data_IF_869462629386
#
_entry.id   IF_869462629386
#
_cell.length_a   1.000
_cell.length_b   1.000
_cell.length_c   1.000
_cell.angle_alpha   90.00
_cell.angle_beta   90.00
_cell.angle_gamma   90.00
#
_symmetry.space_group_name_H-M   'P 1'
#
loop_
_entity.id
_entity.type
_entity.pdbx_description
1 polymer ?
#
# COMPACT_ATOMS: atom_id res chain seq x y z
N UNK A 1 32.28 50.55 26.02
CA UNK A 1 32.82 49.60 24.97
C UNK A 1 31.60 48.05 25.18
N UNK A 2 30.82 48.45 23.78
CA UNK A 2 29.92 47.29 23.42
C UNK A 2 30.35 46.50 22.39
N UNK A 3 30.06 45.16 23.45
CA UNK A 3 30.27 43.67 22.21
C UNK A 3 29.38 43.33 21.88
N UNK A 4 29.33 43.49 20.87
CA UNK A 4 28.79 43.06 19.67
C UNK A 4 28.80 40.79 19.48
N UNK A 5 27.52 40.49 20.31
CA UNK A 5 27.46 38.95 19.69
C UNK A 5 27.21 38.55 18.56
N UNK A 6 28.22 37.89 17.54
CA UNK A 6 27.56 37.56 16.46
C UNK A 6 27.65 35.98 16.65
N UNK A 7 26.01 35.74 16.57
CA UNK A 7 25.45 34.35 15.76
C UNK A 7 25.85 34.23 14.86
N UNK A 8 26.31 33.23 15.19
CA UNK A 8 26.85 32.25 13.67
C UNK A 8 25.56 31.10 13.55
N UNK A 9 25.03 31.89 12.69
CA UNK A 9 23.97 31.24 11.65
C UNK A 9 24.70 29.62 11.12
N UNK A 10 24.74 28.31 11.61
CA UNK A 10 25.08 27.37 11.00
C UNK A 10 23.53 27.15 9.80
N UNK A 11 23.70 27.62 8.80
CA UNK A 11 23.30 27.52 7.63
C UNK A 11 23.50 25.90 7.40
N UNK A 12 22.30 25.16 7.46
CA UNK A 12 22.25 23.62 6.96
C UNK A 12 22.54 23.54 5.39
N UNK A 13 23.38 23.42 5.01
CA UNK A 13 23.49 23.51 3.84
C UNK A 13 23.10 22.16 3.18
N UNK A 14 21.97 23.02 1.69
CA UNK A 14 21.09 22.51 1.08
C UNK A 14 21.92 21.20 0.04
N UNK A 15 22.05 20.14 0.59
CA UNK A 15 22.60 18.67 0.01
C UNK A 15 22.19 18.97 -1.10
N UNK A 16 23.68 19.05 -2.49
CA UNK A 16 22.68 19.14 -4.10
C UNK A 16 21.95 17.99 -4.32
N UNK A 17 20.57 18.42 -4.90
CA UNK A 17 20.44 17.12 -6.00
C UNK A 17 21.42 16.09 -6.49
N UNK A 18 20.91 14.52 -6.03
CA UNK A 18 21.64 13.78 -6.87
C UNK A 18 21.16 13.10 -8.04
N UNK A 19 22.08 13.31 -8.75
CA UNK A 19 22.40 13.06 -10.73
C UNK A 19 20.88 12.02 -10.85
N UNK A 20 20.72 12.07 -12.01
CA UNK A 20 19.53 11.40 -12.72
C UNK A 20 20.12 9.86 -12.77
N UNK A 21 19.68 8.77 -12.22
CA UNK A 21 20.82 7.12 -11.97
C UNK A 21 20.64 6.69 -13.67
N UNK A 22 19.74 7.43 -14.52
CA UNK A 22 20.10 6.26 -15.70
C UNK A 22 21.10 7.44 -16.52
N UNK A 23 21.54 8.76 -16.22
CA UNK A 23 22.42 9.52 -16.36
C UNK A 23 23.70 9.11 -16.19
N UNK A 24 23.84 8.51 -14.39
CA UNK A 24 25.07 8.14 -14.17
C UNK A 24 25.27 6.89 -15.00
N UNK A 25 24.39 5.99 -15.11
CA UNK A 25 24.22 4.14 -15.42
C UNK A 25 24.80 4.83 -17.46
N UNK A 26 24.19 5.36 -17.40
CA UNK A 26 24.60 5.92 -18.71
C UNK A 26 26.14 5.72 -19.26
N UNK A 27 26.70 6.94 -18.19
CA UNK A 27 27.74 7.51 -18.13
C UNK A 27 28.93 6.86 -17.65
N UNK A 28 29.01 6.05 -16.46
CA UNK A 28 29.66 5.09 -15.94
C UNK A 28 29.76 3.67 -16.62
N UNK A 29 28.82 3.26 -16.42
CA UNK A 29 27.82 1.13 -16.52
C UNK A 29 27.41 0.86 -17.85
N UNK A 30 27.38 1.96 -18.98
CA UNK A 30 26.72 1.50 -19.85
C UNK A 30 27.84 0.77 -20.92
N UNK A 31 29.04 1.30 -21.00
CA UNK A 31 29.82 0.86 -21.99
C UNK A 31 30.48 -0.81 -21.43
N UNK A 32 30.11 -1.33 -19.96
CA UNK A 32 30.50 -2.75 -19.92
C UNK A 32 28.85 -3.42 -20.14
N UNK A 33 28.25 -3.19 -19.44
CA UNK A 33 26.83 -3.65 -19.35
C UNK A 33 26.14 -3.73 -20.08
N UNK A 34 26.02 -3.02 -21.24
CA UNK A 34 25.65 -2.44 -22.63
C UNK A 34 24.01 -1.48 -22.22
N UNK A 35 23.41 -0.46 -23.03
CA UNK A 35 22.71 0.29 -22.76
C UNK A 35 21.49 0.34 -22.42
N UNK A 36 21.49 -1.10 -22.53
CA UNK A 36 20.11 -1.56 -21.64
C UNK A 36 20.46 -2.69 -20.47
N UNK A 37 20.90 -2.91 -20.05
CA UNK A 37 21.75 -3.97 -19.10
C UNK A 37 21.84 -5.00 -19.87
N UNK A 38 21.68 -5.49 -20.92
CA UNK A 38 21.83 -6.44 -21.45
C UNK A 38 23.18 -7.39 -21.84
N UNK A 39 24.16 -6.52 -21.21
CA UNK A 39 25.62 -6.85 -20.97
C UNK A 39 25.79 -6.79 -22.57
N UNK A 40 27.60 -6.97 -22.15
CA UNK A 40 28.25 -7.03 -23.43
C UNK A 40 29.66 -7.49 -23.12
N UNK A 41 30.66 -6.61 -22.67
CA UNK A 41 32.30 -7.24 -21.66
C UNK A 41 31.77 -7.80 -20.42
N UNK A 42 31.07 -7.37 -19.85
CA UNK A 42 30.57 -7.46 -18.50
C UNK A 42 29.18 -8.35 -18.83
N UNK A 43 29.23 -8.94 -17.54
CA UNK A 43 27.72 -10.00 -17.58
C UNK A 43 26.39 -8.72 -17.81
N UNK A 44 24.93 -9.07 -18.26
CA UNK A 44 23.72 -8.75 -18.17
C UNK A 44 23.40 -8.19 -16.77
N UNK A 45 22.86 -6.92 -16.37
CA UNK A 45 22.43 -6.40 -15.05
C UNK A 45 20.88 -7.37 -15.21
N UNK A 46 20.13 -7.77 -16.65
CA UNK A 46 18.79 -7.89 -16.35
C UNK A 46 18.51 -9.59 -15.67
N UNK A 47 19.68 -10.19 -14.95
CA UNK A 47 19.48 -11.37 -14.83
C UNK A 47 19.20 -11.98 -13.45
N UNK A 48 18.52 -13.43 -13.03
CA UNK A 48 19.12 -13.30 -11.76
C UNK A 48 20.19 -14.28 -11.12
N UNK A 49 21.35 -14.45 -11.91
CA UNK A 49 22.77 -14.80 -11.85
C UNK A 49 23.61 -14.17 -11.34
N UNK A 50 23.53 -13.87 -9.91
CA UNK A 50 24.53 -13.16 -9.82
C UNK A 50 25.69 -13.32 -9.19
N UNK A 51 27.47 -12.85 -9.67
CA UNK A 51 28.24 -13.60 -9.01
C UNK A 51 28.66 -13.36 -7.32
N UNK A 52 28.25 -12.21 -7.03
CA UNK A 52 29.17 -11.68 -5.84
C UNK A 52 27.83 -11.18 -4.98
N UNK A 53 26.65 -11.87 -4.81
CA UNK A 53 25.03 -11.38 -4.49
C UNK A 53 24.41 -11.11 -4.75
N UNK A 54 23.52 -10.27 -5.18
CA UNK A 54 22.14 -10.16 -5.62
C UNK A 54 21.32 -9.49 -4.82
N UNK A 55 21.63 -9.10 -3.96
CA UNK A 55 20.68 -7.86 -3.05
C UNK A 55 21.65 -6.44 -3.00
N UNK A 56 20.57 -5.49 -2.49
CA UNK A 56 20.89 -4.17 -2.82
C UNK A 56 21.97 -3.76 -2.12
N UNK A 57 22.29 -4.59 -0.89
CA UNK A 57 23.81 -4.22 -0.50
C UNK A 57 25.40 -4.58 -1.07
N UNK A 58 24.62 -5.71 -1.51
CA UNK A 58 25.75 -6.27 -2.77
C UNK A 58 26.05 -5.58 -3.56
N UNK A 59 25.07 -5.16 -4.33
CA UNK A 59 24.65 -4.38 -5.45
C UNK A 59 25.49 -2.89 -5.20
N UNK A 60 25.42 -2.36 -4.34
CA UNK A 60 25.82 -1.17 -4.03
C UNK A 60 27.10 -1.09 -3.54
N UNK A 61 27.90 -1.90 -2.48
CA UNK A 61 28.76 -2.60 -2.48
C UNK A 61 30.09 -3.09 -3.54
N UNK A 62 29.31 -3.51 -4.45
CA UNK A 62 29.89 -4.02 -5.98
C UNK A 62 30.26 -2.47 -7.14
N UNK A 63 29.25 -1.40 -6.73
CA UNK A 63 29.54 -0.06 -7.11
C UNK A 63 30.11 0.57 -6.76
N UNK A 64 30.56 0.48 -5.32
CA UNK A 64 31.04 1.46 -4.02
C UNK A 64 32.57 1.05 -4.56
N UNK A 65 32.90 -0.24 -4.33
CA UNK A 65 34.31 -0.69 -4.30
C UNK A 65 34.96 -1.11 -5.11
N UNK A 66 34.17 -1.50 -6.13
CA UNK A 66 34.62 -1.97 -7.54
C UNK A 66 34.68 -3.55 -7.45
N UNK A 67 34.87 -4.47 -8.43
CA UNK A 67 35.49 -5.63 -8.45
C UNK A 67 36.62 -5.33 -9.11
N UNK A 68 38.15 -5.14 -8.95
CA UNK A 68 38.74 -4.30 -9.80
C UNK A 68 39.58 -6.10 -10.31
N UNK A 69 39.72 -7.11 -9.70
CA UNK A 69 40.29 -8.74 -10.14
C UNK A 69 39.46 -9.19 -11.09
N UNK A 70 38.14 -8.72 -11.60
CA UNK A 70 37.21 -9.00 -12.63
C UNK A 70 37.27 -7.71 -14.04
N UNK A 71 37.76 -6.45 -13.36
CA UNK A 71 37.74 -5.44 -14.39
C UNK A 71 37.01 -4.40 -14.16
N UNK A 72 36.26 -4.69 -13.03
CA UNK A 72 35.17 -3.21 -13.06
C UNK A 72 35.62 -2.19 -11.97
N UNK A 73 36.06 -1.13 -12.42
CA UNK A 73 36.62 -0.30 -11.29
C UNK A 73 35.67 0.16 -10.56
N UNK A 74 36.30 0.92 -8.82
CA UNK A 74 36.04 1.31 -8.00
C UNK A 74 35.32 2.59 -8.21
N UNK A 75 33.50 3.45 -7.88
CA UNK A 75 33.20 4.44 -8.51
C UNK A 75 32.76 5.58 -7.08
N UNK A 76 32.66 4.84 -6.05
CA UNK A 76 32.50 5.39 -4.50
C UNK A 76 33.06 6.83 -4.12
N UNK A 77 34.95 7.08 -4.93
CA UNK A 77 35.24 8.16 -5.29
C UNK A 77 34.23 9.21 -6.17
N UNK A 78 33.23 8.41 -7.01
CA UNK A 78 32.73 9.71 -7.85
C UNK A 78 30.94 10.10 -8.15
N UNK A 79 31.18 8.58 -7.41
CA UNK A 79 28.87 8.74 -7.43
C UNK A 79 29.18 8.50 -5.66
N UNK A 80 28.52 9.29 -5.02
CA UNK A 80 27.92 9.11 -3.84
C UNK A 80 27.19 8.26 -3.04
N UNK A 81 26.99 7.45 -2.26
CA UNK A 81 26.51 6.60 -1.65
C UNK A 81 24.74 6.93 -1.94
N UNK A 82 23.90 8.26 -2.08
CA UNK A 82 22.97 8.42 -2.04
C UNK A 82 22.26 8.07 -3.20
N UNK A 83 23.60 8.40 -4.52
CA UNK A 83 23.45 8.02 -6.19
C UNK A 83 23.74 6.53 -6.39
N UNK A 84 24.54 5.99 -5.62
CA UNK A 84 24.78 4.51 -5.78
C UNK A 84 23.43 4.11 -5.05
N UNK A 85 22.76 4.15 -4.18
CA UNK A 85 21.50 3.68 -4.39
C UNK A 85 20.13 3.85 -5.26
N UNK A 86 20.14 5.20 -5.71
CA UNK A 86 19.50 5.23 -7.21
C UNK A 86 19.81 4.50 -8.50
N UNK A 87 21.68 3.94 -8.47
CA UNK A 87 21.76 2.82 -9.22
C UNK A 87 20.96 1.70 -8.91
N UNK A 88 21.44 1.04 -7.86
CA UNK A 88 20.52 0.22 -7.24
C UNK A 88 18.91 -0.29 -7.25
N UNK A 89 18.11 0.96 -7.08
CA UNK A 89 16.99 0.45 -7.33
C UNK A 89 16.89 1.11 -8.97
N UNK A 90 17.46 1.55 -9.55
CA UNK A 90 17.43 1.49 -11.03
C UNK A 90 17.76 0.96 -11.90
N UNK A 91 18.97 -0.27 -11.41
CA UNK A 91 19.10 -1.86 -12.41
C UNK A 91 18.08 -2.95 -11.80
N UNK A 92 17.63 -2.70 -10.58
CA UNK A 92 16.46 -3.75 -9.82
C UNK A 92 14.93 -3.02 -10.47
N UNK A 93 14.73 -2.07 -10.80
CA UNK A 93 13.39 -1.89 -11.91
C UNK A 93 13.69 -2.25 -13.05
N UNK A 94 14.98 -2.04 -13.92
CA UNK A 94 14.75 -2.52 -14.82
C UNK A 94 14.57 -4.41 -15.27
N UNK A 95 15.40 -5.02 -14.14
CA UNK A 95 15.71 -5.90 -14.14
C UNK A 95 14.35 -6.27 -13.88
N UNK A 96 13.13 -6.51 -13.06
CA UNK A 96 11.80 -6.80 -12.74
C UNK A 96 11.18 -6.20 -13.95
N UNK A 97 11.37 -5.18 -14.80
CA UNK A 97 10.72 -5.18 -16.12
C UNK A 97 11.03 -6.13 -17.07
N UNK A 98 12.22 -6.30 -17.10
CA UNK A 98 12.76 -7.26 -18.03
C UNK A 98 11.98 -9.06 -17.98
N UNK A 99 12.39 -9.02 -16.43
CA UNK A 99 11.60 -10.36 -15.81
C UNK A 99 9.91 -10.79 -15.94
N UNK A 100 9.41 -9.25 -15.86
CA UNK A 100 7.88 -9.21 -15.99
C UNK A 100 7.28 -9.53 -17.47
N UNK A 101 8.42 -9.23 -18.38
CA UNK A 101 8.55 -9.22 -19.74
C UNK A 101 8.73 -11.05 -20.33
N UNK A 102 9.50 -11.45 -20.25
CA UNK A 102 10.05 -13.32 -19.83
C UNK A 102 8.98 -13.99 -19.38
N UNK A 103 8.50 -13.57 -18.11
CA UNK A 103 7.41 -14.54 -17.78
C UNK A 103 5.83 -14.04 -17.81
N UNK A 104 5.40 -15.11 -19.17
CA UNK A 104 4.48 -15.22 -19.02
C UNK A 104 3.28 -15.72 -18.04
N UNK A 105 2.98 -14.86 -17.05
CA UNK A 105 2.26 -14.53 -15.81
C UNK A 105 0.78 -15.32 -16.36
N UNK A 106 0.09 -16.09 -15.31
CA UNK A 106 -1.06 -16.47 -16.23
C UNK A 106 -1.83 -15.91 -16.44
N UNK A 107 -2.41 -15.62 -17.73
CA UNK A 107 -3.67 -14.96 -18.08
C UNK A 107 -5.24 -15.28 -17.93
N UNK A 108 -5.43 -15.42 -17.00
CA UNK A 108 -6.78 -16.07 -16.59
C UNK A 108 -7.97 -16.07 -17.74
N UNK A 109 -8.72 -16.59 -18.31
CA UNK A 109 -9.52 -16.58 -19.48
C UNK A 109 -10.76 -17.46 -18.31
N UNK A 110 -12.70 -16.90 -19.03
CA UNK A 110 -13.27 -17.76 -17.97
C UNK A 110 -13.91 -18.94 -18.34
N UNK A 111 -13.35 -18.92 -19.54
CA UNK A 111 -13.22 -20.54 -20.53
C UNK A 111 -12.10 -21.76 -20.00
N UNK A 112 -11.03 -21.27 -18.77
CA UNK A 112 -10.15 -22.10 -18.82
C UNK A 112 -9.66 -21.87 -17.57
N UNK A 113 -8.76 -23.19 -16.57
CA UNK A 113 -8.43 -22.85 -15.38
C UNK A 113 -7.13 -22.31 -15.30
N UNK A 114 -7.21 -21.14 -14.65
CA UNK A 114 -5.71 -21.18 -14.32
C UNK A 114 -5.00 -21.72 -13.55
N UNK A 115 -3.56 -21.94 -14.07
CA UNK A 115 -2.94 -22.97 -13.15
C UNK A 115 -2.02 -21.94 -11.93
N UNK A 116 -2.07 -22.47 -11.06
CA UNK A 116 -0.87 -22.09 -9.75
C UNK A 116 -0.27 -23.08 -9.74
N UNK A 117 1.17 -22.88 -8.59
CA UNK A 117 1.56 -23.41 -7.86
C UNK A 117 1.21 -24.66 -6.80
N UNK A 118 0.03 -24.01 -6.18
CA UNK A 118 -0.42 -24.77 -4.97
C UNK A 118 -1.88 -25.19 -5.49
N UNK A 119 -3.03 -24.81 -6.20
CA UNK A 119 -4.46 -24.89 -6.83
C UNK A 119 -4.12 -24.38 -8.31
N UNK A 120 -4.90 -25.05 -8.80
CA UNK A 120 -5.53 -24.34 -10.19
C UNK A 120 -7.35 -23.97 -9.54
N UNK A 121 -7.15 -22.86 -10.48
CA UNK A 121 -8.87 -21.97 -10.37
C UNK A 121 -9.60 -21.33 -11.41
N UNK A 122 -10.83 -21.66 -11.78
CA UNK A 122 -11.18 -20.66 -12.47
C UNK A 122 -11.85 -19.29 -12.02
N UNK A 123 -11.87 -18.14 -12.94
CA UNK A 123 -12.27 -16.53 -11.81
C UNK A 123 -13.51 -16.91 -12.92
N UNK A 124 -14.82 -16.61 -12.29
CA UNK A 124 -16.00 -16.43 -12.00
C UNK A 124 -16.79 -15.17 -12.06
N UNK A 125 -16.89 -14.13 -12.70
CA UNK A 125 -17.70 -12.58 -12.65
C UNK A 125 -18.73 -12.90 -12.16
N UNK A 126 -19.14 -11.96 -10.45
CA UNK A 126 -20.17 -12.93 -9.61
C UNK A 126 -20.69 -11.03 -9.86
N UNK A 127 -20.43 -10.15 -10.07
CA UNK A 127 -21.19 -8.79 -9.88
C UNK A 127 -20.65 -7.68 -11.08
N UNK A 128 -21.16 -7.89 -12.14
CA UNK A 128 -21.06 -7.17 -13.56
C UNK A 128 -22.00 -5.60 -13.19
N UNK A 129 -21.03 -4.69 -14.36
CA UNK A 129 -21.63 -3.08 -14.23
C UNK A 129 -21.74 -1.97 -12.92
N UNK A 130 -20.35 -2.53 -12.38
CA UNK A 130 -20.08 -1.42 -11.50
C UNK A 130 -18.73 -0.59 -11.60
N UNK A 131 -18.99 0.30 -11.40
CA UNK A 131 -18.37 2.02 -11.90
C UNK A 131 -16.90 1.94 -10.76
N UNK A 132 -15.94 1.46 -10.87
CA UNK A 132 -14.48 2.02 -10.03
C UNK A 132 -15.13 1.28 -8.81
N UNK A 133 -15.79 0.31 -8.68
CA UNK A 133 -15.48 -0.46 -7.25
C UNK A 133 -14.26 -0.22 -6.57
N UNK A 134 -14.49 -0.02 -4.93
CA UNK A 134 -13.22 -0.03 -4.07
C UNK A 134 -13.24 -0.64 -3.22
N UNK A 135 -14.27 -1.42 -2.17
CA UNK A 135 -13.91 -2.08 -1.13
C UNK A 135 -15.08 -3.02 -1.55
N UNK A 136 -15.21 -4.21 -0.68
CA UNK A 136 -16.17 -5.07 -0.45
C UNK A 136 -17.04 -5.44 1.29
N UNK A 137 -17.87 -6.02 1.28
CA UNK A 137 -18.34 -6.48 2.72
C UNK A 137 -19.31 -7.19 2.59
N UNK A 138 -19.51 -8.40 2.84
CA UNK A 138 -20.50 -9.32 3.41
C UNK A 138 -21.25 -9.50 4.47
N UNK A 139 -22.45 -9.07 4.75
CA UNK A 139 -23.34 -8.92 5.55
C UNK A 139 -23.95 -10.95 5.77
N UNK A 140 -23.85 -10.90 7.04
CA UNK A 140 -24.71 -12.00 7.61
C UNK A 140 -25.53 -12.59 6.71
N UNK A 141 -26.41 -11.66 6.71
CA UNK A 141 -27.98 -11.96 5.81
C UNK A 141 -28.09 -12.31 4.46
N UNK A 142 -26.72 -12.17 3.97
CA UNK A 142 -26.10 -12.51 2.66
C UNK A 142 -26.35 -11.37 1.92
N UNK A 143 -26.83 -10.16 2.03
CA UNK A 143 -26.67 -8.36 1.57
C UNK A 143 -24.84 -8.30 0.91
N UNK A 144 -24.71 -8.23 0.06
CA UNK A 144 -23.65 -7.67 0.03
C UNK A 144 -23.25 -5.88 -0.87
N UNK A 145 -22.40 -5.43 0.18
CA UNK A 145 -22.26 -3.73 0.24
C UNK A 145 -21.25 -3.67 -0.37
N UNK A 146 -21.04 -2.99 -1.53
CA UNK A 146 -19.78 -2.60 -2.59
C UNK A 146 -19.57 -0.96 -2.76
N UNK A 147 -18.50 -0.10 -2.05
CA UNK A 147 -18.13 1.15 -2.40
C UNK A 147 -17.98 1.27 -3.36
N UNK A 148 -17.84 2.56 -4.45
CA UNK A 148 -17.56 2.89 -5.39
C UNK A 148 -16.94 4.29 -5.40
N UNK A 149 -15.89 4.29 -5.86
CA UNK A 149 -14.79 5.88 -5.70
C UNK A 149 -15.42 6.68 -5.50
N UNK A 150 -16.94 7.07 -6.60
CA UNK A 150 -16.93 8.02 -7.06
C UNK A 150 -18.39 8.48 -6.16
N UNK A 151 -18.57 7.67 -4.66
CA UNK A 151 -19.32 8.27 -3.26
C UNK A 151 -20.39 7.38 -3.22
N UNK A 152 -20.75 6.43 -4.05
CA UNK A 152 -21.91 5.58 -3.95
C UNK A 152 -21.72 4.38 -3.39
N UNK A 153 -22.63 3.93 -2.65
CA UNK A 153 -22.32 2.13 -2.02
C UNK A 153 -23.57 1.50 -2.69
N UNK A 154 -23.05 0.44 -3.54
CA UNK A 154 -23.98 -0.73 -4.01
C UNK A 154 -24.36 -1.68 -3.24
N UNK A 155 -25.32 -2.24 -3.18
CA UNK A 155 -26.04 -3.29 -2.26
C UNK A 155 -26.43 -4.24 -3.32
N UNK A 156 -26.10 -5.32 -3.28
CA UNK A 156 -26.03 -6.69 -3.97
C UNK A 156 -26.60 -7.87 -3.34
N UNK A 157 -27.69 -7.95 -3.62
CA UNK A 157 -29.17 -9.41 -3.06
C UNK A 157 -29.02 -10.65 -3.74
N UNK A 158 -28.85 -11.32 -3.41
CA UNK A 158 -28.61 -12.86 -3.72
C UNK A 158 -28.14 -12.98 -5.03
N UNK A 159 -26.93 -12.31 -5.74
CA UNK A 159 -26.42 -11.99 -6.31
C UNK A 159 -26.71 -11.11 -7.50
N UNK A 160 -27.88 -10.40 -7.05
CA UNK A 160 -28.19 -9.54 -8.34
C UNK A 160 -28.10 -7.85 -7.00
N UNK A 161 -27.49 -6.78 -8.26
CA UNK A 161 -27.25 -5.89 -8.24
C UNK A 161 -28.19 -5.00 -8.29
N UNK A 162 -28.65 -4.07 -6.78
CA UNK A 162 -29.54 -3.52 -6.90
C UNK A 162 -29.87 -2.27 -7.79
N UNK A 163 -30.41 -1.76 -8.60
CA UNK A 163 -30.57 -0.55 -9.86
C UNK A 163 -30.58 0.85 -8.79
N UNK A 164 -31.09 0.90 -7.46
CA UNK A 164 -30.62 2.34 -7.14
C UNK A 164 -29.60 2.19 -6.46
N UNK A 165 -28.60 3.12 -5.79
CA UNK A 165 -27.48 2.85 -5.00
C UNK A 165 -28.21 3.56 -3.84
N UNK A 166 -27.58 3.30 -2.86
CA UNK A 166 -27.49 3.87 -1.28
C UNK A 166 -28.26 5.20 -1.18
N UNK A 167 -28.79 5.74 -1.05
CA UNK A 167 -29.50 7.16 -0.33
C UNK A 167 -29.01 7.35 0.80
N UNK A 168 -28.57 8.64 1.33
CA UNK A 168 -28.19 9.50 2.44
C UNK A 168 -26.90 9.30 2.87
N UNK A 169 -25.82 9.12 1.62
CA UNK A 169 -24.47 8.89 1.81
C UNK A 169 -24.24 10.80 1.96
N UNK A 170 -22.79 10.99 2.86
CA UNK A 170 -22.26 12.40 2.84
C UNK A 170 -21.95 12.58 1.45
N UNK A 171 -21.43 13.45 1.03
CA UNK A 171 -20.80 14.17 -0.35
C UNK A 171 -19.27 14.19 -0.21
N UNK A 172 -18.78 13.33 -0.87
CA UNK A 172 -17.19 12.65 -1.23
C UNK A 172 -17.10 13.59 -2.18
N UNK A 173 -15.41 14.31 -1.74
CA UNK A 173 -14.37 14.73 -2.81
C UNK A 173 -13.59 13.67 -3.73
N UNK A 174 -14.07 13.36 -5.07
CA UNK A 174 -13.66 12.27 -5.97
C UNK A 174 -12.21 12.45 -6.40
N UNK A 175 -11.57 13.61 -6.52
CA UNK A 175 -10.63 13.77 -7.35
C UNK A 175 -9.46 13.18 -7.46
N UNK A 176 -8.89 13.15 -7.91
CA UNK A 176 -7.45 12.21 -7.68
C UNK A 176 -7.69 10.98 -7.36
N UNK A 177 -7.08 10.51 -6.61
CA UNK A 177 -6.92 9.49 -5.88
C UNK A 177 -8.46 9.47 -5.06
N UNK A 178 -8.83 10.55 -4.45
CA UNK A 178 -10.28 10.76 -3.66
C UNK A 178 -11.08 10.25 -3.91
N UNK A 179 -11.96 9.49 -3.18
CA UNK A 179 -13.22 9.09 -2.80
C UNK A 179 -13.73 8.39 -2.14
N UNK A 180 -14.71 7.23 -2.03
CA UNK A 180 -15.49 6.69 -0.81
C UNK A 180 -14.61 5.52 -1.11
N UNK A 181 -13.88 5.33 -0.13
CA UNK A 181 -12.91 3.86 0.48
C UNK A 181 -13.42 3.02 0.77
N UNK A 182 -12.95 2.55 1.91
CA UNK A 182 -13.54 1.27 2.41
C UNK A 182 -14.66 1.03 2.86
N UNK A 183 -15.23 0.11 3.59
CA UNK A 183 -16.57 -0.26 3.67
C UNK A 183 -16.63 -1.70 4.82
N UNK A 184 -16.52 -1.42 5.85
CA UNK A 184 -16.05 -2.65 7.24
C UNK A 184 -17.54 -2.60 7.90
N UNK A 185 -18.20 -3.92 8.15
CA UNK A 185 -18.96 -4.05 9.03
C UNK A 185 -18.52 -3.85 10.83
N UNK A 186 -19.49 -3.84 11.95
CA UNK A 186 -19.15 -3.68 13.05
C UNK A 186 -18.82 -5.26 13.38
N UNK A 187 -18.26 -6.02 14.14
CA UNK A 187 -18.08 -7.14 14.74
C UNK A 187 -19.18 -7.92 15.44
N UNK A 188 -20.08 -7.09 15.80
CA UNK A 188 -20.94 -7.41 16.52
C UNK A 188 -22.14 -7.02 15.33
N UNK A 189 -22.22 -7.03 14.04
CA UNK A 189 -22.96 -6.18 13.11
C UNK A 189 -24.43 -6.97 13.86
N UNK A 190 -24.26 -8.18 13.58
CA UNK A 190 -26.17 -8.52 13.57
C UNK A 190 -27.21 -8.25 14.81
N UNK A 191 -26.29 -7.60 15.91
CA UNK A 191 -26.42 -6.97 17.18
C UNK A 191 -27.07 -5.85 16.53
N UNK A 192 -26.16 -4.43 16.09
CA UNK A 192 -25.92 -3.73 16.35
C UNK A 192 -26.10 -2.66 14.80
N UNK A 193 -26.15 -3.17 14.07
CA UNK A 193 -26.21 -3.12 12.33
C UNK A 193 -25.49 -1.67 12.39
N UNK A 194 -24.09 -1.81 12.71
CA UNK A 194 -23.55 -0.92 12.53
C UNK A 194 -22.62 -0.97 11.77
N UNK A 195 -22.24 -0.06 10.32
CA UNK A 195 -21.58 -0.40 8.74
C UNK A 195 -20.39 1.39 9.12
N UNK A 196 -19.49 1.00 9.17
CA UNK A 196 -17.92 2.03 8.84
C UNK A 196 -18.05 2.02 7.61
N UNK A 197 -17.46 3.49 7.13
CA UNK A 197 -17.36 3.82 5.89
C UNK A 197 -16.18 4.95 6.21
N UNK A 198 -14.95 4.53 5.33
CA UNK A 198 -13.78 6.28 5.05
C UNK A 198 -14.18 6.81 3.61
N UNK A 199 -13.93 7.96 3.78
CA UNK A 199 -14.03 9.42 2.73
C UNK A 199 -13.02 10.01 2.63
N UNK A 200 -12.31 10.60 1.59
CA UNK A 200 -12.60 11.76 1.24
C UNK A 200 -13.29 13.21 1.44
N UNK A 201 -13.13 13.66 2.77
CA UNK A 201 -14.05 14.50 3.31
C UNK A 201 -13.59 16.18 2.74
N UNK A 202 -14.24 17.07 1.74
CA UNK A 202 -13.40 18.24 1.49
C UNK A 202 -14.47 19.32 2.41
N UNK A 203 -12.98 20.35 2.98
CA UNK A 203 -13.83 21.54 3.46
C UNK A 203 -14.65 22.38 2.99
N UNK A 204 -15.61 22.66 3.15
CA UNK A 204 -17.35 23.08 2.16
C UNK A 204 -16.42 24.83 2.17
N UNK A 205 -16.00 25.53 3.33
CA UNK A 205 -15.40 26.76 3.42
C UNK A 205 -14.93 28.00 2.12
N UNK A 206 -13.99 27.20 1.15
CA UNK A 206 -13.42 27.52 -0.12
C UNK A 206 -14.26 27.54 -1.12
N UNK A 207 -14.07 29.12 -2.38
CA UNK A 207 -14.24 28.62 -3.13
C UNK A 207 -14.01 28.13 -4.50
N UNK A 208 -12.78 27.42 -4.10
CA UNK A 208 -11.79 26.56 -4.77
C UNK A 208 -12.07 25.38 -4.59
N UNK A 209 -11.60 24.74 -4.94
CA UNK A 209 -11.49 23.24 -4.41
C UNK A 209 -10.64 22.72 -3.06
N UNK A 210 -11.51 23.16 -1.78
CA UNK A 210 -11.08 23.15 -0.58
C UNK A 210 -9.90 22.10 -0.02
N UNK A 211 -9.18 22.45 1.06
CA UNK A 211 -8.54 21.22 1.29
C UNK A 211 -9.55 20.03 1.47
N UNK A 212 -8.43 18.84 1.58
CA UNK A 212 -9.30 17.55 1.78
C UNK A 212 -8.89 16.79 2.56
N UNK A 213 -9.21 15.85 2.99
CA UNK A 213 -8.96 14.71 4.52
C UNK A 213 -9.55 13.66 4.24
N UNK A 214 -9.20 12.29 4.81
CA UNK A 214 -9.64 11.16 4.92
C UNK A 214 -10.87 11.44 6.48
N UNK A 215 -11.94 11.14 6.22
CA UNK A 215 -13.01 10.91 7.30
C UNK A 215 -13.64 9.40 7.82
N UNK A 216 -13.29 9.44 8.68
CA UNK A 216 -14.35 7.56 9.47
C UNK A 216 -15.93 8.32 9.92
N UNK A 217 -16.52 7.59 9.34
CA UNK A 217 -18.13 7.14 10.20
C UNK A 217 -18.75 6.29 10.33
N UNK A 218 -19.57 5.98 10.97
CA UNK A 218 -20.92 4.67 11.11
C UNK A 218 -21.71 5.13 10.84
N UNK A 219 -23.04 4.26 10.37
CA UNK A 219 -24.28 4.43 10.09
C UNK A 219 -24.84 3.16 9.91
N UNK A 220 -26.09 3.24 9.64
CA UNK A 220 -27.06 1.87 9.00
C UNK A 220 -27.39 2.02 7.80
N UNK A 221 -28.64 0.40 7.57
CA UNK A 221 -28.95 0.91 5.87
C UNK A 221 -30.21 0.41 6.75
N UNK A 222 -31.14 0.84 6.35
CA UNK A 222 -32.51 1.03 6.46
C UNK A 222 -33.78 1.44 5.06
N UNK A 223 -33.58 0.56 4.74
CA UNK A 223 -34.62 0.63 3.50
C UNK A 223 -33.92 1.47 1.99
N UNK A 224 -32.66 0.40 1.86
CA UNK A 224 -31.70 1.32 0.90
C UNK A 224 -31.41 2.76 1.41
N UNK A 225 -31.46 3.09 2.48
CA UNK A 225 -30.99 4.64 3.08
C UNK A 225 -30.33 4.32 3.95
N UNK A 226 -28.71 5.04 4.20
CA UNK A 226 -27.55 5.16 5.03
C UNK A 226 -28.53 6.21 5.77
N UNK A 227 -28.39 5.73 7.45
CA UNK A 227 -29.42 6.82 8.82
C UNK A 227 -27.97 6.31 9.73
N UNK A 228 -28.42 6.97 11.07
CA UNK A 228 -28.26 7.33 12.29
C UNK A 228 -26.41 7.45 12.27
N UNK A 229 -25.91 7.94 10.95
CA UNK A 229 -24.69 8.39 10.67
C UNK A 229 -24.10 9.07 12.36
N UNK A 230 -22.91 8.91 12.45
CA UNK A 230 -22.08 9.30 13.16
C UNK A 230 -21.09 9.36 12.76
N UNK A 231 -19.96 10.21 13.51
CA UNK A 231 -18.35 10.70 12.80
C UNK A 231 -17.70 9.88 14.08
N UNK A 232 -16.43 9.11 13.51
CA UNK A 232 -15.92 8.58 14.49
C UNK A 232 -14.38 8.56 14.34
N UNK A 233 -14.17 8.88 13.29
CA UNK A 233 -13.17 10.24 13.09
C UNK A 233 -12.94 11.08 12.11
N UNK A 234 -12.40 12.33 12.30
CA UNK A 234 -12.42 13.28 11.33
C UNK A 234 -11.50 14.46 12.00
N UNK A 235 -10.37 14.13 11.41
CA UNK A 235 -9.02 15.04 11.55
C UNK A 235 -9.36 17.20 11.81
N UNK A 236 -8.38 17.70 12.36
CA UNK A 236 -8.58 18.54 12.67
C UNK A 236 -8.39 19.54 11.53
N UNK A 237 -9.15 20.24 11.18
CA UNK A 237 -9.05 20.65 9.68
C UNK A 237 -8.15 21.83 9.23
N UNK A 238 -7.71 21.98 10.43
CA UNK A 238 -5.96 22.74 9.66
C UNK A 238 -4.80 22.09 9.37
N UNK A 239 -5.36 20.39 9.41
CA UNK A 239 -4.38 20.01 8.96
C UNK A 239 -5.18 19.22 7.88
N UNK A 240 -6.14 19.23 7.40
CA UNK A 240 -6.35 19.45 5.59
C UNK A 240 -5.79 19.82 4.91
N UNK A 241 -5.33 18.92 4.00
CA UNK A 241 -4.63 19.47 2.13
C UNK A 241 -5.24 19.58 1.32
N UNK A 242 -4.91 20.42 0.60
CA UNK A 242 -4.96 20.77 -0.79
C UNK A 242 -4.65 19.69 -1.60
N UNK A 243 -5.14 19.26 -2.80
CA UNK A 243 -4.33 18.07 -3.76
C UNK A 243 -5.26 16.70 -3.66
N UNK A 244 -5.10 15.90 -4.53
CA UNK A 244 -5.81 14.63 -4.60
C UNK A 244 -4.57 13.24 -4.43
N UNK A 245 -4.20 13.20 -3.46
CA UNK A 245 -2.61 12.06 -3.53
C UNK A 245 -3.43 11.60 -2.00
N UNK A 246 -2.53 10.50 -2.04
CA UNK A 246 -2.26 9.66 -0.50
C UNK A 246 -3.55 9.66 0.42
N UNK A 247 -4.67 9.60 0.27
CA UNK A 247 -5.46 9.24 1.36
C UNK A 247 -5.82 7.96 2.69
N UNK A 248 -4.39 6.81 1.86
CA UNK A 248 -5.18 5.89 2.74
C UNK A 248 -6.37 5.57 2.73
N UNK A 249 -7.34 5.35 4.00
CA UNK A 249 -8.68 5.42 3.73
C UNK A 249 -9.19 3.75 4.21
N UNK A 250 -8.47 2.94 4.53
CA UNK A 250 -8.32 1.67 4.77
C UNK A 250 -8.78 1.28 6.26
N UNK A 251 -9.79 0.32 6.75
CA UNK A 251 -10.95 0.38 8.32
C UNK A 251 -10.47 -1.23 8.34
N UNK A 252 -9.97 -1.72 9.81
CA UNK A 252 -10.16 -3.17 9.94
C UNK A 252 -10.16 -2.74 11.60
N UNK A 253 -11.17 -3.97 11.81
CA UNK A 253 -11.59 -4.06 13.51
C UNK A 253 -10.48 -5.20 14.06
N UNK A 254 -10.24 -5.24 15.40
CA UNK A 254 -9.51 -6.20 16.10
C UNK A 254 -10.24 -7.27 16.75
N UNK A 255 -9.88 -7.52 17.21
CA UNK A 255 -10.77 -9.62 18.34
C UNK A 255 -11.45 -8.11 19.51
N UNK A 256 -11.04 -7.02 19.49
CA UNK A 256 -11.75 -6.44 20.91
C UNK A 256 -12.33 -5.27 20.80
N UNK A 257 -12.99 -5.35 19.51
CA UNK A 257 -13.60 -3.87 18.93
C UNK A 257 -13.18 -2.69 19.01
N UNK A 258 -11.12 -2.57 18.67
CA UNK A 258 -11.16 -1.36 18.06
C UNK A 258 -10.68 -1.06 16.54
N UNK A 259 -11.33 -0.16 16.31
CA UNK A 259 -10.90 0.91 14.71
C UNK A 259 -9.69 1.15 14.24
N UNK A 260 -9.13 0.51 13.48
CA UNK A 260 -8.20 0.55 13.17
C UNK A 260 -8.20 1.59 11.45
N UNK A 261 -7.73 2.63 11.70
CA UNK A 261 -7.71 2.96 9.93
C UNK A 261 -6.26 4.06 9.40
N UNK A 262 -6.15 3.73 8.30
CA UNK A 262 -4.95 4.24 7.50
C UNK A 262 -5.38 5.89 7.21
N UNK A 263 -4.32 6.72 7.15
CA UNK A 263 -4.57 7.63 6.73
C UNK A 263 -2.97 8.46 5.72
N UNK A 264 -2.75 8.56 4.71
CA UNK A 264 -1.94 8.76 3.73
C UNK A 264 -1.18 10.02 4.19
N UNK A 265 0.38 10.16 4.08
CA UNK A 265 0.68 11.88 4.38
C UNK A 265 0.11 13.35 3.16
N UNK A 266 -0.84 12.61 2.44
CA UNK A 266 -0.92 13.80 1.41
C UNK A 266 -0.61 14.58 0.58
N UNK A 267 0.33 13.98 0.58
CA UNK A 267 1.84 14.75 -0.63
C UNK A 267 2.77 15.53 -0.11
N UNK A 268 2.95 15.81 1.41
CA UNK A 268 3.73 16.14 2.37
C UNK A 268 4.65 15.32 3.02
N UNK A 269 5.62 14.51 2.74
CA UNK A 269 6.13 13.96 3.31
C UNK A 269 6.93 14.05 4.53
N UNK A 270 7.27 15.15 5.09
CA UNK A 270 7.49 15.01 6.36
C UNK A 270 6.56 15.13 7.65
N UNK A 271 5.07 15.33 6.83
CA UNK A 271 4.27 15.14 8.15
C UNK A 271 3.89 13.99 8.61
N UNK A 272 4.70 12.82 7.72
CA UNK A 272 4.83 11.41 8.08
C UNK A 272 5.13 11.23 9.31
N UNK A 273 6.07 11.87 9.85
CA UNK A 273 7.38 11.69 11.28
C UNK A 273 6.63 12.68 12.49
N UNK A 274 5.78 14.01 12.14
CA UNK A 274 5.31 14.65 12.25
C UNK A 274 4.14 14.21 13.63
N UNK A 275 3.98 13.88 14.54
CA UNK A 275 3.20 13.74 15.58
C UNK A 275 2.08 14.37 15.76
N UNK A 276 2.55 15.55 15.51
CA UNK A 276 1.26 16.50 15.64
C UNK A 276 0.29 16.65 14.60
N UNK A 277 0.73 15.73 13.50
CA UNK A 277 -0.42 15.42 12.37
C UNK A 277 -0.81 14.61 11.77
N UNK A 278 -2.03 13.87 11.74
CA UNK A 278 -2.31 12.67 11.19
C UNK A 278 -2.49 12.38 9.97
N UNK A 279 -1.48 12.39 8.85
CA UNK A 279 -0.97 12.19 7.86
C UNK A 279 -0.05 11.01 7.62
N UNK A 280 -0.15 10.48 6.95
CA UNK A 280 1.04 8.87 7.50
C UNK A 280 1.17 8.35 7.90
N UNK A 281 -0.18 7.81 8.93
CA UNK A 281 -0.34 7.19 10.15
C UNK A 281 -1.08 6.02 9.44
N UNK A 282 -1.29 5.02 10.83
CA UNK A 282 -2.16 4.15 11.04
C UNK A 282 -3.10 4.75 12.56
N UNK A 283 -4.33 4.89 12.75
CA UNK A 283 -4.65 5.15 14.08
C UNK A 283 -5.60 4.17 14.82
N UNK A 284 -5.76 4.18 15.88
CA UNK A 284 -6.68 3.23 16.44
C UNK A 284 -7.59 4.21 17.48
N UNK A 285 -9.34 3.61 17.36
CA UNK A 285 -9.77 4.30 18.24
C UNK A 285 -10.81 3.42 18.88
N UNK A 286 -11.66 3.45 19.68
CA UNK A 286 -12.98 2.56 20.10
C UNK A 286 -13.74 2.36 18.71
N UNK A 287 -14.79 1.49 18.62
CA UNK A 287 -15.48 1.58 17.65
C UNK A 287 -16.60 3.11 17.40
N UNK A 288 -16.59 3.71 18.63
CA UNK A 288 -17.74 5.00 18.78
C UNK A 288 -16.86 5.84 18.66
N UNK A 289 -15.67 5.61 17.93
CA UNK A 289 -14.59 7.16 18.03
C UNK A 289 -13.80 7.71 19.06
N UNK A 290 -14.32 6.80 20.40
CA UNK A 290 -13.50 7.36 21.64
C UNK A 290 -12.09 7.50 21.58
N UNK A 291 -10.88 7.77 21.90
CA UNK A 291 -9.68 7.29 22.02
C UNK A 291 -9.46 6.40 23.34
N UNK A 292 -8.39 5.56 22.71
CA UNK A 292 -7.99 4.71 23.86
C UNK A 292 -6.77 4.99 24.80
N UNK A 293 -7.17 4.65 26.25
CA UNK A 293 -5.92 5.48 27.59
C UNK A 293 -4.99 5.11 27.11
N UNK A 294 -4.50 3.61 26.29
CA UNK A 294 -3.59 2.68 25.98
C UNK A 294 -2.55 3.17 24.34
N UNK A 295 -3.12 4.25 24.18
CA UNK A 295 -2.68 4.45 22.75
C UNK A 295 -1.21 4.77 22.81
N UNK A 296 -0.05 4.56 22.12
CA UNK A 296 1.27 4.77 22.13
C UNK A 296 1.63 6.33 22.85
N UNK A 297 0.42 6.88 21.99
CA UNK A 297 1.12 8.34 22.02
C UNK A 297 -0.01 9.60 23.04
N UNK A 298 -0.81 9.14 23.40
CA UNK A 298 -1.96 9.72 24.36
C UNK A 298 -1.15 10.67 25.29
N UNK A 299 -0.17 10.52 25.93
CA UNK A 299 1.05 10.94 26.88
C UNK A 299 1.72 12.03 26.07
N UNK A 300 2.21 11.88 25.27
CA UNK A 300 3.09 12.77 24.11
C UNK A 300 2.47 14.00 24.10
N UNK A 301 3.01 15.52 24.31
CA UNK A 301 2.44 16.92 24.51
C UNK A 301 2.12 16.94 22.69
N UNK A 302 1.12 17.42 22.16
CA UNK A 302 0.60 17.57 21.04
C UNK A 302 0.31 16.49 20.21
N UNK A 303 0.98 15.62 20.92
CA UNK A 303 0.84 14.41 19.72
C UNK A 303 -1.00 13.73 19.20
N UNK A 304 -1.31 13.61 18.11
CA UNK A 304 -2.73 13.37 17.69
C UNK A 304 -2.93 12.00 18.46
N UNK A 305 -3.86 11.46 19.33
CA UNK A 305 -4.05 11.01 20.43
C UNK A 305 -4.20 9.48 19.97
N UNK A 306 -5.11 9.30 18.48
CA UNK A 306 -5.30 8.61 18.12
C UNK A 306 -4.34 7.74 17.47
N UNK A 307 -3.04 8.01 17.25
CA UNK A 307 -1.79 7.43 16.32
C UNK A 307 -1.05 6.37 16.73
N UNK A 308 -1.74 5.26 15.97
CA UNK A 308 -1.03 3.69 16.48
C UNK A 308 0.47 4.06 16.04
N UNK A 309 0.82 4.04 14.87
CA UNK A 309 2.01 4.17 14.10
C UNK A 309 2.21 5.44 13.30
N UNK A 310 3.44 5.72 12.88
CA UNK A 310 3.72 6.50 12.05
C UNK A 310 4.71 6.15 10.90
N UNK A 311 4.84 7.19 10.26
CA UNK A 311 6.00 6.95 9.28
C UNK A 311 5.88 6.23 7.90
N UNK A 312 4.51 6.11 7.76
CA UNK A 312 3.80 5.83 6.26
C UNK A 312 3.77 6.96 5.22
N UNK A 313 3.51 6.47 3.92
CA UNK A 313 3.73 6.94 2.83
C UNK A 313 1.99 6.99 2.33
N UNK A 314 1.32 5.99 2.03
CA UNK A 314 0.22 5.87 1.88
C UNK A 314 -0.12 4.60 1.39
N UNK A 315 -0.29 3.63 3.40
CA UNK A 315 -1.31 2.37 3.15
C UNK A 315 -2.54 2.11 2.39
N UNK A 316 -2.69 1.36 1.57
CA UNK A 316 -3.83 0.96 1.05
C UNK A 316 -4.36 -0.27 1.39
N UNK A 317 -3.90 -0.89 2.23
CA UNK A 317 -4.24 -2.61 2.43
C UNK A 317 -4.00 -2.35 3.97
N UNK A 318 -4.93 -3.18 4.71
CA UNK A 318 -4.75 -2.74 6.27
C UNK A 318 -5.93 -4.30 6.83
N UNK A 319 -5.17 -4.87 7.21
CA UNK A 319 -5.90 -6.22 7.80
C UNK A 319 -5.37 -7.21 9.04
N UNK A 320 -6.27 -7.45 9.77
CA UNK A 320 -5.72 -8.44 10.55
C UNK A 320 -5.81 -9.76 10.34
N UNK A 321 -4.76 -10.62 10.66
CA UNK A 321 -4.95 -12.09 10.98
C UNK A 321 -5.25 -12.64 11.56
N UNK A 322 -6.97 -13.33 11.30
CA UNK A 322 -7.47 -13.51 11.96
C UNK A 322 -6.94 -15.20 13.19
N UNK A 323 -6.02 -15.48 12.64
CA UNK A 323 -4.91 -16.58 13.45
C UNK A 323 -4.33 -15.85 14.76
N UNK A 324 -3.12 -14.85 14.22
CA UNK A 324 -2.15 -14.65 14.85
C UNK A 324 -2.70 -13.03 15.90
N UNK A 325 -3.53 -12.60 15.31
CA UNK A 325 -3.77 -10.95 15.65
C UNK A 325 -3.10 -10.21 15.09
N UNK A 326 -2.25 -10.35 14.66
CA UNK A 326 -1.24 -9.11 14.05
C UNK A 326 -2.20 -8.47 12.93
N UNK A 327 -1.52 -7.22 12.69
CA UNK A 327 -1.96 -6.21 11.87
C UNK A 327 -1.41 -5.72 10.77
N UNK A 328 -1.88 -6.15 9.52
CA UNK A 328 -1.16 -6.24 8.44
C UNK A 328 -1.58 -4.89 7.63
N UNK A 329 -0.55 -4.20 7.32
CA UNK A 329 -0.65 -3.61 5.84
C UNK A 329 0.43 -3.98 5.19
N UNK A 330 0.05 -3.04 3.75
CA UNK A 330 1.19 -2.68 2.80
C UNK A 330 0.56 -1.22 2.51
N UNK A 331 1.63 -0.35 1.89
CA UNK A 331 1.46 0.86 1.14
C UNK A 331 2.62 0.82 -0.02
N UNK A 332 1.73 2.22 -0.76
CA UNK A 332 2.49 2.42 -2.42
C UNK A 332 3.88 3.50 -1.93
N UNK A 333 5.29 2.82 -2.32
CA UNK A 333 6.26 3.62 -2.19
C UNK A 333 6.22 4.79 -3.09
N UNK A 334 7.55 5.48 -3.84
CA UNK A 334 7.20 6.65 -4.75
C UNK A 334 7.62 6.07 -6.21
N UNK A 335 8.53 6.30 -6.76
CA UNK A 335 9.29 5.44 -7.94
C UNK A 335 9.66 3.79 -7.70
N UNK A 336 8.87 2.95 -6.94
CA UNK A 336 9.72 1.79 -6.37
C UNK A 336 9.36 1.75 -5.16
N UNK A 337 9.68 0.69 -4.31
CA UNK A 337 9.65 0.82 -2.76
C UNK A 337 8.19 0.91 -2.22
N UNK A 338 7.29 -0.16 -2.67
CA UNK A 338 5.92 -0.50 -2.44
C UNK A 338 6.72 -1.65 -0.72
N UNK A 339 5.68 -1.56 0.18
CA UNK A 339 6.66 -2.22 1.23
C UNK A 339 4.73 -3.21 1.62
N UNK A 340 5.48 -4.26 2.15
CA UNK A 340 4.52 -5.23 3.39
C UNK A 340 5.18 -5.10 4.71
N UNK A 341 4.28 -4.46 5.37
CA UNK A 341 4.35 -4.47 6.85
C UNK A 341 3.36 -5.64 7.78
N UNK A 342 4.14 -5.63 9.29
CA UNK A 342 3.55 -5.82 10.17
C UNK A 342 3.04 -4.62 11.12
N UNK A 343 2.04 -4.20 11.65
CA UNK A 343 1.74 -3.11 12.36
C UNK A 343 2.41 -3.33 13.45
N UNK A 344 2.97 -2.73 14.22
CA UNK A 344 3.13 -2.91 15.78
C UNK A 344 3.07 -1.05 16.29
N UNK A 345 2.25 -1.23 17.62
CA UNK A 345 1.96 -0.13 18.56
C UNK A 345 3.34 0.43 18.65
N UNK A 346 2.88 1.93 18.18
CA UNK A 346 3.85 3.23 18.64
C UNK A 346 5.24 2.60 17.57
N UNK A 347 5.39 2.08 16.39
CA UNK A 347 6.74 1.59 16.19
C UNK A 347 6.37 3.05 14.88
N UNK A 348 7.62 3.21 14.32
CA UNK A 348 7.91 3.89 13.05
C UNK A 348 8.31 3.10 11.98
N UNK A 349 7.67 3.54 10.47
CA UNK A 349 7.90 2.79 9.60
C UNK A 349 8.78 3.51 8.43
N UNK A 350 9.37 4.78 8.84
CA UNK A 350 10.56 5.54 8.29
C UNK A 350 10.27 6.43 6.90
N UNK A 351 9.02 5.81 6.60
CA UNK A 351 8.77 7.33 5.32
C UNK A 351 8.84 8.63 6.03
N UNK A 352 9.41 9.39 5.60
CA UNK A 352 10.22 9.68 4.15
C UNK A 352 11.77 9.54 4.52
N UNK A 353 12.47 9.16 5.43
CA UNK A 353 13.56 9.32 6.29
C UNK A 353 14.82 7.67 5.90
N UNK A 354 13.44 6.46 5.74
CA UNK A 354 13.95 5.25 4.72
C UNK A 354 12.84 5.49 3.91
N UNK A 355 13.39 4.66 2.58
CA UNK A 355 12.67 4.08 1.37
C UNK A 355 13.60 3.11 0.60
N UNK A 356 13.15 2.43 0.44
CA UNK A 356 13.00 1.60 -0.69
C UNK A 356 13.35 2.05 -2.65
N UNK A 357 12.10 2.58 -2.57
CA UNK A 357 12.77 3.74 -3.96
C UNK A 357 13.44 4.67 -3.66
N UNK A 358 12.82 5.28 -5.38
CA UNK A 358 13.64 7.11 -5.34
C UNK A 358 12.66 7.93 -6.21
N UNK A 359 13.43 9.31 -6.11
CA UNK A 359 12.24 10.40 -7.25
C UNK A 359 11.58 9.94 -8.17
N UNK A 360 10.79 10.00 -8.69
CA UNK A 360 10.12 9.94 -10.30
C UNK A 360 11.22 10.37 -11.21
N UNK A 361 11.32 11.71 -11.23
CA UNK A 361 12.42 12.12 -12.09
C UNK A 361 14.29 11.21 -12.25
N UNK A 362 14.02 10.00 -11.49
CA UNK A 362 15.07 9.06 -11.44
C UNK A 362 16.54 9.73 -10.36
N UNK A 363 16.32 10.70 -9.74
CA UNK A 363 17.27 11.20 -8.87
C UNK A 363 16.77 10.45 -7.64
N UNK A 364 18.08 9.86 -6.80
CA UNK A 364 17.52 9.31 -5.14
C UNK A 364 16.86 10.36 -4.31
N UNK A 365 15.99 9.43 -3.56
CA UNK A 365 15.56 10.76 -2.59
C UNK A 365 16.14 10.80 -0.93
N UNK A 366 17.19 9.52 -0.35
CA UNK A 366 17.73 9.21 0.32
C UNK A 366 19.03 8.36 0.15
N UNK A 367 19.75 7.78 0.99
CA UNK A 367 20.38 6.47 0.87
C UNK A 367 20.07 5.30 1.83
N UNK A 368 19.41 5.79 2.69
CA UNK A 368 18.94 4.79 3.82
C UNK A 368 17.97 3.91 3.37
N UNK A 369 18.18 2.37 3.98
CA UNK A 369 16.95 1.73 3.53
C UNK A 369 16.44 0.96 5.29
N UNK A 370 17.26 1.23 6.03
CA UNK A 370 17.14 0.52 7.50
C UNK A 370 17.87 1.38 8.26
N UNK A 371 17.37 1.48 9.69
CA UNK A 371 17.88 2.10 10.67
C UNK A 371 17.18 1.75 12.34
N UNK A 372 18.13 1.85 13.10
CA UNK A 372 17.38 0.97 14.13
C UNK A 372 15.91 1.47 14.87
N UNK A 373 15.96 2.59 14.73
CA UNK A 373 14.71 3.06 15.13
C UNK A 373 13.45 2.95 14.25
N UNK A 374 13.33 2.27 13.37
CA UNK A 374 12.64 2.12 12.09
C UNK A 374 12.27 0.90 11.82
N UNK A 375 11.02 0.70 11.91
CA UNK A 375 10.61 -1.10 11.80
C UNK A 375 10.90 -1.41 10.10
N UNK A 376 11.92 -2.58 10.07
CA UNK A 376 11.51 -2.87 8.53
C UNK A 376 10.49 -3.75 8.19
N UNK A 377 10.34 -3.97 6.61
CA UNK A 377 8.95 -4.27 6.07
C UNK A 377 9.47 -5.78 6.02
N UNK A 378 7.89 -6.32 5.90
CA UNK A 378 8.35 -7.82 5.63
C UNK A 378 8.97 -8.28 4.14
N UNK A 379 8.23 -7.29 3.17
CA UNK A 379 8.45 -7.58 1.84
C UNK A 379 8.81 -6.37 1.24
N UNK A 380 9.34 -5.72 0.06
CA UNK A 380 9.47 -4.11 -0.81
C UNK A 380 9.99 -5.61 -2.12
N UNK A 381 9.08 -4.34 -2.88
CA UNK A 381 8.89 -4.27 -4.23
C UNK A 381 9.41 -3.26 -5.25
N UNK A 382 10.96 -3.58 -6.35
CA UNK A 382 11.21 -2.47 -7.23
C UNK A 382 11.28 -3.45 -8.12
N UNK A 383 10.68 -3.13 -9.07
CA UNK A 383 9.35 -1.92 -9.07
C UNK A 383 8.58 -1.91 -8.55
N UNK A 384 7.74 -1.11 -8.20
CA UNK A 384 6.36 -0.89 -7.66
C UNK A 384 5.29 -1.27 -8.27
N UNK A 385 4.65 -2.18 -7.75
CA UNK A 385 3.58 -2.70 -8.21
C UNK A 385 1.94 -2.09 -8.01
N UNK A 386 2.22 -0.67 -7.06
CA UNK A 386 0.73 -0.46 -6.36
C UNK A 386 0.06 -0.95 -5.84
N UNK A 387 0.21 -1.67 -4.52
CA UNK A 387 -0.67 -2.31 -3.60
C UNK A 387 -1.98 -1.94 -3.21
N UNK A 388 -3.13 -2.46 -3.32
CA UNK A 388 -4.30 -2.05 -2.81
C UNK A 388 -5.06 -2.51 -1.88
N UNK A 389 -5.85 -3.87 -2.33
CA UNK A 389 -6.20 -5.04 -1.90
C UNK A 389 -5.42 -5.77 -0.85
N UNK A 390 -5.74 -6.27 0.04
CA UNK A 390 -4.79 -7.15 1.49
C UNK A 390 -6.17 -8.01 1.91
N UNK A 391 -5.97 -9.45 1.33
CA UNK A 391 -6.88 -10.70 2.35
C UNK A 391 -5.17 -11.30 2.83
N UNK A 392 -5.19 -12.05 3.96
CA UNK A 392 -5.28 -13.05 4.86
C UNK A 392 -6.03 -14.52 4.34
N UNK A 393 -5.93 -15.46 3.98
CA UNK A 393 -6.71 -16.50 3.53
C UNK A 393 -7.09 -17.04 4.89
N UNK A 394 -8.28 -17.17 4.68
CA UNK A 394 -8.79 -18.12 6.10
C UNK A 394 -10.32 -19.27 5.94
N UNK A 395 -10.40 -18.90 4.51
CA UNK A 395 -11.46 -19.71 3.54
C UNK A 395 -10.87 -21.34 3.59
N UNK A 396 -11.70 -22.04 3.12
CA UNK A 396 -11.59 -23.96 3.36
C UNK A 396 -11.40 -24.47 1.81
N UNK A 397 -11.72 -23.26 1.07
CA UNK A 397 -11.99 -23.92 -0.40
C UNK A 397 -10.69 -24.14 -1.39
N UNK A 398 -9.53 -23.41 -0.75
CA UNK A 398 -8.23 -23.64 -1.12
C UNK A 398 -7.39 -24.31 0.12
N UNK A 399 -7.27 -25.20 0.85
CA UNK A 399 -6.90 -25.55 2.06
C UNK A 399 -5.27 -25.23 2.27
N UNK A 400 -4.92 -25.04 1.14
CA UNK A 400 -3.32 -24.73 0.67
C UNK A 400 -2.56 -23.58 0.55
N UNK A 401 -3.42 -22.60 0.45
CA UNK A 401 -3.41 -21.06 0.47
C UNK A 401 -3.64 -20.66 2.33
N UNK A 402 -4.32 -21.74 3.18
CA UNK A 402 -4.80 -20.92 4.54
C UNK A 402 -3.59 -20.10 5.09
N UNK A 403 -3.77 -18.91 5.81
CA UNK A 403 -2.84 -18.10 6.31
C UNK A 403 -1.88 -17.76 5.32
N UNK A 404 -1.74 -17.39 3.92
CA UNK A 404 -1.43 -17.14 3.16
C UNK A 404 -1.55 -15.34 2.97
N UNK A 405 -1.00 -14.48 2.52
CA UNK A 405 -1.44 -13.44 2.13
C UNK A 405 -1.52 -13.15 0.75
N UNK A 406 -2.12 -12.19 0.74
CA UNK A 406 -3.08 -12.02 -0.98
C UNK A 406 -2.86 -10.23 -0.91
N UNK A 407 -2.25 -9.65 -1.98
CA UNK A 407 -1.91 -8.32 -2.40
C UNK A 407 -2.89 -8.27 -3.52
N UNK A 408 -3.46 -7.49 -4.01
CA UNK A 408 -4.09 -6.86 -5.50
C UNK A 408 -2.92 -5.67 -5.40
N UNK A 409 -3.04 -5.47 -7.28
CA UNK A 409 -1.93 -4.41 -7.24
C UNK A 409 -2.83 -3.84 -8.66
N UNK A 410 -2.69 -2.47 -8.78
CA UNK A 410 -2.99 -1.33 -9.58
C UNK A 410 -2.39 -1.42 -10.75
N UNK A 411 -0.71 -1.21 -10.39
CA UNK A 411 0.04 -0.29 -11.47
C UNK A 411 1.08 -2.01 -12.05
N UNK A 412 0.81 -2.99 -11.71
CA UNK A 412 1.30 -4.17 -12.13
C UNK A 412 -0.04 -4.88 -12.92
N UNK A 413 -1.50 -5.01 -12.18
CA UNK A 413 -2.46 -5.55 -12.83
C UNK A 413 -2.48 -6.95 -12.68
N UNK A 414 -1.64 -7.15 -10.86
CA UNK A 414 -1.74 -9.06 -10.23
C UNK A 414 -2.68 -8.86 -9.19
N UNK A 415 -2.21 -10.16 -9.24
CA UNK A 415 -2.63 -10.83 -7.67
C UNK A 415 -1.63 -11.73 -7.11
N UNK A 416 -0.91 -11.59 -6.32
CA UNK A 416 0.21 -12.09 -5.83
C UNK A 416 -0.16 -12.86 -4.21
N UNK A 417 0.32 -13.81 -4.42
CA UNK A 417 0.32 -15.01 -2.96
C UNK A 417 1.36 -14.67 -2.68
N UNK A 418 1.70 -14.50 -1.41
CA UNK A 418 2.82 -15.21 -0.27
C UNK A 418 2.83 -16.17 0.17
N UNK A 419 3.61 -16.53 0.53
CA UNK A 419 3.71 -17.65 1.78
C UNK A 419 4.74 -16.80 2.66
N UNK A 420 4.01 -16.92 4.18
CA UNK A 420 4.94 -16.32 5.34
C UNK A 420 5.67 -16.92 6.15
N UNK A 421 6.71 -17.21 6.87
CA UNK A 421 7.10 -17.84 7.37
C UNK A 421 6.86 -17.51 8.77
N UNK A 422 7.28 -18.89 9.91
CA UNK A 422 6.81 -18.21 11.47
C UNK A 422 7.67 -16.85 12.15
N UNK A 423 9.02 -16.62 11.19
CA UNK A 423 9.85 -15.95 11.65
C UNK A 423 9.33 -14.44 11.11
N UNK A 424 8.73 -14.67 9.90
CA UNK A 424 7.93 -13.10 9.33
C UNK A 424 8.21 -13.03 7.96
N UNK A 425 9.18 -14.08 7.58
CA UNK A 425 9.75 -14.07 6.26
C UNK A 425 8.85 -14.68 5.06
N UNK A 426 8.72 -13.91 3.73
CA UNK A 426 8.97 -14.27 2.47
C UNK A 426 9.61 -16.05 2.42
N UNK A 427 8.70 -17.15 2.59
CA UNK A 427 9.35 -18.34 2.03
C UNK A 427 8.83 -18.46 0.43
N UNK A 428 7.58 -17.95 -0.40
CA UNK A 428 7.48 -17.69 -1.22
C UNK A 428 6.55 -16.66 -1.83
N UNK A 429 6.83 -16.80 -3.25
CA UNK A 429 5.95 -15.80 -3.85
C UNK A 429 5.47 -15.78 -4.90
N UNK A 430 4.28 -15.77 -5.44
CA UNK A 430 3.80 -16.79 -6.45
C UNK A 430 2.57 -15.12 -7.20
N UNK A 431 2.64 -14.55 -8.70
CA UNK A 431 1.31 -14.11 -9.16
C UNK A 431 0.87 -15.05 -10.07
N UNK A 432 -0.23 -15.39 -8.75
CA UNK A 432 -1.60 -16.13 -9.36
C UNK A 432 -2.01 -15.57 -10.32
N UNK A 433 -2.71 -14.08 -10.65
CA UNK A 433 -3.25 -13.32 -11.80
C UNK A 433 -2.37 -12.24 -12.37
N UNK A 434 -2.99 -12.22 -13.59
CA UNK A 434 -1.41 -11.05 -14.23
C UNK A 434 -3.28 -10.41 -15.45
N UNK A 435 -2.83 -9.54 -15.93
CA UNK A 435 -3.73 -8.58 -17.11
C UNK A 435 -4.74 -9.07 -17.25
N UNK A 436 -5.95 -9.28 -16.29
CA UNK A 436 -7.24 -9.12 -16.20
C UNK A 436 -7.74 -7.47 -15.64
N UNK A 437 -7.22 -6.64 -15.59
CA UNK A 437 -7.54 -5.61 -15.18
C UNK A 437 -7.02 -4.95 -13.99
N UNK A 438 -7.09 -3.72 -13.61
CA UNK A 438 -6.25 -3.20 -12.33
C UNK A 438 -7.30 -3.73 -11.71
N UNK A 439 -6.53 -4.55 -10.48
CA UNK A 439 -7.77 -5.34 -9.44
C UNK A 439 -6.69 -4.15 -7.92
N UNK A 440 -8.87 -3.96 -7.51
CA UNK A 440 -8.11 -2.51 -6.19
C UNK A 440 -8.51 -3.64 -4.78
N UNK A 441 -9.20 -4.62 -5.03
CA UNK A 441 -9.52 -5.18 -3.65
C UNK A 441 -9.44 -6.75 -3.90
N UNK A 442 -8.85 -7.32 -2.56
CA UNK A 442 -9.10 -8.42 -2.50
C UNK A 442 -9.62 -9.13 -1.29
N UNK A 443 -10.61 -9.56 -1.34
CA UNK A 443 -11.40 -10.24 0.10
C UNK A 443 -11.81 -11.36 0.38
N UNK A 444 -12.14 -11.98 1.64
CA UNK A 444 -12.49 -13.71 1.61
C UNK A 444 -13.91 -13.06 1.80
N UNK A 445 -14.55 -14.05 1.04
CA UNK A 445 -16.29 -14.68 1.10
C UNK A 445 -16.66 -15.26 2.13
N UNK A 446 -17.81 -15.43 2.82
CA UNK A 446 -18.50 -16.18 3.52
C UNK A 446 -18.38 -17.36 2.97
N UNK A 447 -18.49 -17.85 1.88
CA UNK A 447 -18.04 -19.23 0.94
C UNK A 447 -16.82 -19.73 1.32
N UNK A 448 -15.75 -19.11 1.66
CA UNK A 448 -14.46 -19.36 1.64
C UNK A 448 -13.45 -19.45 0.16
N UNK A 449 -14.11 -18.63 -0.92
CA UNK A 449 -13.64 -17.93 -1.47
C UNK A 449 -12.97 -17.12 -1.71
N UNK A 450 -11.86 -16.41 -2.64
CA UNK A 450 -11.63 -15.26 -2.70
C UNK A 450 -11.90 -14.28 -3.89
N UNK A 451 -12.36 -13.39 -3.45
CA UNK A 451 -13.36 -12.16 -4.52
C UNK A 451 -12.18 -11.09 -4.58
N UNK A 452 -12.45 -10.62 -5.76
CA UNK A 452 -11.27 -9.71 -6.06
C UNK A 452 -12.24 -8.56 -7.45
N UNK A 453 -11.76 -6.74 -6.77
CA UNK A 453 -12.39 -5.69 -7.30
C UNK A 453 -11.81 -5.96 -8.26
N UNK A 454 -12.31 -5.75 -9.66
CA UNK A 454 -11.69 -5.16 -11.01
C UNK A 454 -12.03 -3.86 -11.29
N UNK A 455 -12.01 -3.13 -12.35
CA UNK A 455 -12.58 -1.60 -12.73
C UNK A 455 -14.09 -1.37 -12.88
N UNK A 456 -14.62 -2.55 -13.03
CA UNK A 456 -15.88 -2.63 -13.98
C UNK A 456 -16.90 -3.85 -13.11
N UNK A 457 -15.86 -4.40 -12.41
CA UNK A 457 -17.04 -5.95 -11.53
C UNK A 457 -16.50 -6.31 -10.62
N UNK A 458 -17.16 -6.98 -9.72
CA UNK A 458 -16.00 -8.53 -8.73
C UNK A 458 -16.60 -9.41 -9.67
N UNK A 459 -15.39 -9.90 -8.98
CA UNK A 459 -14.78 -11.66 -9.83
C UNK A 459 -14.64 -12.38 -8.60
N UNK A 460 -14.70 -13.68 -8.55
CA UNK A 460 -13.99 -14.53 -7.43
C UNK A 460 -13.36 -15.90 -8.70
N UNK A 461 -12.51 -16.58 -7.49
CA UNK A 461 -11.62 -17.30 -7.75
C UNK A 461 -12.57 -18.60 -7.23
N UNK A 462 -12.52 -19.72 -8.32
CA UNK A 462 -13.64 -21.09 -7.63
C UNK A 462 -12.19 -22.32 -7.78
N UNK A 463 -11.94 -22.71 -7.34
CA UNK A 463 -10.71 -24.01 -7.01
C UNK A 463 -11.42 -24.84 -8.27
N UNK A 464 -10.11 -25.13 -9.25
CA UNK A 464 -11.18 -26.44 -10.34
C UNK A 464 -10.47 -28.06 -9.16
N UNK A 465 -11.86 -28.82 -9.29
CA UNK A 465 -11.57 -30.16 -8.71
C UNK A 465 -10.48 -31.12 -9.29
N UNK A 466 -9.23 -31.74 -8.75
CA UNK A 466 -8.62 -33.20 -9.09
C UNK A 466 -9.13 -33.50 -10.04
#
# INVERSE_FOLDING_TARGET
MTTACVFFAVSASAQQPGRDSRKIYAEFCASCHGAKLEGGSAPALLGATWKHGGDDASLAASIRDGRIQNGMPAFGATVSEKEIRGLVVYINEQAGHAASRRTPAPRPSEASATKGKLHDFQIETVVPGLREPYAIAFQPDGLVLITEKRGTLRVVEKGVLRPEPVSGLPSVDSGGQGGLFDVVLHPDFTRNGWIYLAFSDQQKTEPQRGAVMTTVIRGRLKANAWTDQQVIYRAPIETFRHGGVHFGGRLAFDKNNFLFFSIGERGNQTDAQDLTKPNGKIHRVHDDGRIPADNPFVKTPGAIPSIWTYGNRNPQGLRFDPVTGELWSHEHGPRGGDELNIIKRGLNYGWPLATFGMNYNGTPMNAVTTRDDIEPPVAYWVPSIAPCGLAIYGGDRFPKWKNHVFVASLGAQELRRLEIGKDGKVLDQEIILKGIGRLRDVSNGPDGLLYVLLPDRVARLVPVSP
#
